data_IF_515831748448
#
_entry.id   IF_515831748448
#
_cell.length_a   1.000
_cell.length_b   1.000
_cell.length_c   1.000
_cell.angle_alpha   90.00
_cell.angle_beta   90.00
_cell.angle_gamma   90.00
#
_symmetry.space_group_name_H-M   'P 1'
#
loop_
_entity.id
_entity.type
_entity.pdbx_description
1 polymer ?
#
# COMPACT_ATOMS: atom_id res chain seq x y z
N UNK A 1 9.01 -59.52 22.63
CA UNK A 1 7.96 -58.06 22.49
C UNK A 1 9.30 -56.93 22.42
N UNK A 2 9.89 -56.39 21.20
CA UNK A 2 10.41 -55.10 21.28
C UNK A 2 9.39 -53.78 20.38
N UNK A 3 8.87 -52.61 21.35
CA UNK A 3 8.10 -51.57 21.06
C UNK A 3 8.89 -50.75 20.39
N UNK A 4 8.66 -50.55 19.19
CA UNK A 4 9.61 -49.50 18.40
C UNK A 4 8.88 -48.12 18.57
N UNK A 5 9.35 -47.16 19.41
CA UNK A 5 8.46 -45.84 19.73
C UNK A 5 8.83 -45.30 18.35
N UNK A 6 7.96 -44.51 17.54
CA UNK A 6 8.10 -43.77 16.37
C UNK A 6 7.59 -42.49 16.51
N UNK A 7 8.78 -41.69 16.94
CA UNK A 7 8.98 -40.95 17.42
C UNK A 7 8.36 -39.55 16.36
N UNK A 8 7.45 -39.20 15.68
CA UNK A 8 6.95 -38.48 14.76
C UNK A 8 7.43 -36.67 15.06
N UNK A 9 8.27 -37.00 14.52
CA UNK A 9 9.15 -35.30 14.55
C UNK A 9 8.11 -34.19 13.01
N UNK A 10 7.19 -33.94 13.96
CA UNK A 10 6.25 -32.67 12.85
C UNK A 10 6.87 -31.55 12.63
N UNK A 11 7.71 -31.06 11.76
CA UNK A 11 8.11 -30.07 11.03
C UNK A 11 6.72 -28.77 10.89
N UNK A 12 6.85 -28.28 11.75
CA UNK A 12 6.31 -27.09 11.53
C UNK A 12 6.12 -26.02 11.30
N UNK A 13 6.18 -26.01 9.79
CA UNK A 13 6.83 -25.14 8.92
C UNK A 13 5.77 -23.96 9.35
N UNK A 14 6.46 -23.22 9.69
CA UNK A 14 6.08 -21.73 9.81
C UNK A 14 6.05 -20.71 8.54
N UNK A 15 5.11 -20.63 8.10
CA UNK A 15 4.85 -19.94 6.94
C UNK A 15 4.94 -18.60 7.37
N UNK A 16 6.29 -18.74 7.48
CA UNK A 16 6.94 -16.51 6.93
C UNK A 16 6.46 -15.98 5.72
N UNK A 17 4.59 -15.78 5.99
CA UNK A 17 3.77 -14.75 4.99
C UNK A 17 5.30 -13.24 5.27
N UNK A 18 5.47 -13.05 4.07
CA UNK A 18 6.56 -11.84 3.57
C UNK A 18 6.04 -10.59 4.18
N UNK A 19 7.13 -10.25 5.43
CA UNK A 19 6.03 -8.67 6.06
C UNK A 19 6.72 -8.09 5.03
N UNK A 20 6.04 -6.92 4.51
CA UNK A 20 5.97 -5.78 3.78
C UNK A 20 6.23 -4.92 5.00
N UNK A 21 7.07 -4.13 4.76
CA UNK A 21 6.93 -2.86 5.63
C UNK A 21 5.97 -1.36 5.50
N UNK A 22 5.56 -1.74 3.99
CA UNK A 22 4.71 -0.75 3.51
C UNK A 22 3.17 -1.35 2.81
N UNK A 23 2.51 -1.37 3.32
CA UNK A 23 1.07 -2.10 2.44
C UNK A 23 0.16 -0.28 1.85
N UNK A 24 0.16 -0.53 0.46
CA UNK A 24 -1.19 0.90 0.39
C UNK A 24 -1.90 0.43 -0.75
N UNK A 25 -3.01 1.27 -0.89
CA UNK A 25 -4.24 1.22 -1.55
C UNK A 25 -4.77 2.11 -2.21
N UNK A 26 -5.17 1.83 -3.41
CA UNK A 26 -6.29 3.46 -3.51
C UNK A 26 -8.07 3.09 -2.68
N UNK A 27 -8.28 4.44 -1.51
CA UNK A 27 -9.02 3.80 -0.90
C UNK A 27 -10.92 4.57 -1.28
N UNK A 28 -10.13 6.36 -1.90
CA UNK A 28 -11.21 7.00 -2.15
C UNK A 28 -10.67 8.18 -3.61
N UNK A 29 -11.88 8.44 -4.08
CA UNK A 29 -11.50 9.27 -5.23
C UNK A 29 -12.51 10.28 -5.04
N UNK A 30 -12.36 11.53 -4.53
CA UNK A 30 -12.69 12.90 -3.98
C UNK A 30 -13.02 14.08 -5.57
N UNK A 31 -13.80 14.50 -5.51
CA UNK A 31 -13.85 15.45 -5.82
C UNK A 31 -13.22 17.05 -5.68
N UNK A 32 -12.26 17.20 -6.16
CA UNK A 32 -11.21 18.34 -5.57
C UNK A 32 -11.27 20.21 -6.32
N UNK A 33 -12.59 20.02 -7.22
CA UNK A 33 -12.86 21.46 -7.42
C UNK A 33 -12.25 21.69 -9.40
N UNK A 34 -12.75 22.36 -10.06
CA UNK A 34 -12.36 23.00 -11.22
C UNK A 34 -12.23 22.24 -12.26
N UNK A 35 -12.49 20.55 -12.01
CA UNK A 35 -11.90 19.65 -13.55
C UNK A 35 -11.25 18.77 -12.57
N UNK A 36 -11.03 18.68 -11.49
CA UNK A 36 -10.10 17.80 -10.98
C UNK A 36 -10.76 17.15 -9.93
N UNK A 37 -10.25 15.19 -9.97
CA UNK A 37 -10.47 14.76 -8.93
C UNK A 37 -9.16 14.67 -8.40
N UNK A 38 -9.03 14.34 -6.57
CA UNK A 38 -8.02 13.76 -5.91
C UNK A 38 -8.07 12.30 -5.64
N UNK A 39 -7.25 10.96 -5.73
CA UNK A 39 -7.29 10.33 -5.34
C UNK A 39 -6.51 10.13 -4.30
N UNK A 40 -7.03 9.06 -3.20
CA UNK A 40 -6.75 9.28 -2.24
C UNK A 40 -6.27 7.74 -2.13
N UNK A 41 -5.12 7.63 -1.57
CA UNK A 41 -3.88 6.37 -1.38
C UNK A 41 -3.78 6.49 0.09
N UNK A 42 -3.88 5.14 1.21
CA UNK A 42 -4.48 4.81 2.31
C UNK A 42 -2.97 4.02 2.21
N UNK A 43 -2.50 3.98 3.37
CA UNK A 43 -1.28 3.51 3.42
C UNK A 43 -0.95 2.61 5.07
N UNK A 44 0.09 1.56 5.13
CA UNK A 44 -0.42 0.44 6.18
C UNK A 44 0.88 0.62 6.68
N UNK A 45 1.38 0.83 7.63
CA UNK A 45 3.31 0.44 8.10
C UNK A 45 3.29 -0.66 8.83
N UNK A 46 2.59 -2.01 8.74
CA UNK A 46 2.72 -2.83 9.43
C UNK A 46 3.30 -2.77 10.68
N UNK A 47 2.94 -1.95 11.49
CA UNK A 47 4.22 -1.33 12.44
C UNK A 47 5.55 -1.21 12.39
N UNK A 48 6.36 -0.77 11.41
CA UNK A 48 7.54 -0.84 11.41
C UNK A 48 7.84 1.40 11.23
N UNK A 49 8.35 1.50 11.44
CA UNK A 49 8.76 2.94 11.46
C UNK A 49 8.93 3.61 10.22
N UNK A 50 7.97 4.73 9.28
CA UNK A 50 8.72 4.68 7.91
C UNK A 50 8.87 6.34 7.77
N UNK A 51 10.08 6.08 7.31
CA UNK A 51 10.34 8.30 7.14
C UNK A 51 10.23 8.45 5.89
N UNK A 52 10.54 9.57 5.06
CA UNK A 52 10.68 10.20 3.94
C UNK A 52 10.39 9.06 2.79
N UNK A 53 9.05 8.36 2.90
CA UNK A 53 8.81 7.28 1.79
C UNK A 53 8.23 8.31 0.69
N UNK A 54 8.62 8.13 -0.65
CA UNK A 54 8.67 8.65 -2.00
C UNK A 54 8.44 7.10 -2.67
N UNK A 55 7.09 7.51 -3.63
CA UNK A 55 6.40 6.49 -4.41
C UNK A 55 5.95 7.36 -5.79
N UNK A 56 6.87 6.94 -6.86
CA UNK A 56 6.75 7.37 -8.49
C UNK A 56 5.71 6.42 -8.80
N UNK A 57 4.85 7.03 -9.17
CA UNK A 57 3.30 6.83 -9.77
C UNK A 57 3.07 6.72 -11.51
N UNK A 58 2.38 5.94 -12.00
CA UNK A 58 1.91 6.43 -13.18
C UNK A 58 0.18 6.25 -13.28
N UNK A 59 -0.66 6.41 -13.86
CA UNK A 59 -1.84 6.13 -13.91
C UNK A 59 -2.41 5.90 -15.62
N UNK A 60 -2.54 4.62 -15.76
CA UNK A 60 -2.90 4.15 -16.96
C UNK A 60 -4.47 3.92 -16.94
N UNK A 61 -5.15 4.22 -18.62
CA UNK A 61 -6.58 3.91 -18.69
C UNK A 61 -6.35 2.52 -19.37
N UNK A 62 -7.86 2.35 -19.00
CA UNK A 62 -8.18 0.81 -19.74
C UNK A 62 -7.76 0.21 -21.09
N UNK A 63 -7.38 1.54 -22.25
CA UNK A 63 -6.31 1.20 -23.45
C UNK A 63 -5.10 1.01 -23.13
N UNK A 64 -4.48 1.05 -22.07
CA UNK A 64 -2.98 1.18 -21.87
C UNK A 64 -2.33 2.29 -21.99
N UNK A 65 -2.83 3.91 -22.05
CA UNK A 65 -2.25 4.77 -22.47
C UNK A 65 -2.16 5.20 -20.81
N UNK A 66 -0.56 6.00 -20.69
CA UNK A 66 -0.21 7.12 -19.44
C UNK A 66 -1.28 7.80 -19.55
N UNK A 67 -1.96 7.79 -18.58
CA UNK A 67 -2.87 9.12 -18.30
C UNK A 67 -2.73 10.53 -17.43
N UNK A 68 -1.79 9.98 -16.29
CA UNK A 68 -1.41 10.67 -15.13
C UNK A 68 0.04 9.86 -14.55
N UNK A 69 0.42 11.11 -14.10
CA UNK A 69 1.67 10.74 -13.28
C UNK A 69 2.22 11.55 -12.22
N UNK A 70 2.72 10.72 -11.04
CA UNK A 70 3.07 11.85 -10.01
C UNK A 70 3.65 11.11 -9.13
N UNK A 71 4.65 11.85 -7.95
CA UNK A 71 5.17 11.11 -6.63
C UNK A 71 4.26 11.49 -5.09
N UNK A 72 4.20 10.54 -5.05
CA UNK A 72 3.24 10.33 -3.41
C UNK A 72 4.65 10.76 -2.07
N UNK A 73 4.22 11.61 -1.71
CA UNK A 73 5.79 12.16 -0.10
C UNK A 73 5.00 11.72 0.92
N UNK A 74 5.56 10.88 1.75
CA UNK A 74 4.83 11.22 3.16
C UNK A 74 6.28 11.02 4.29
N UNK A 75 5.72 12.05 4.83
CA UNK A 75 7.45 12.85 5.45
C UNK A 75 7.97 11.29 6.60
N UNK A 76 6.62 10.71 7.38
CA UNK A 76 6.88 10.00 8.63
C UNK A 76 5.28 9.54 8.99
N UNK A 77 5.06 8.31 9.15
CA UNK A 77 3.82 7.88 10.11
C UNK A 77 4.36 6.04 10.29
N UNK A 78 3.97 5.40 11.46
CA UNK A 78 4.34 3.89 11.84
C UNK A 78 4.58 4.55 13.23
N UNK A 79 5.04 5.38 14.34
CA UNK A 79 5.77 4.96 15.15
C UNK A 79 5.26 4.23 16.34
N UNK A 80 3.72 3.98 16.13
CA UNK A 80 2.81 3.63 17.09
C UNK A 80 1.99 3.14 16.33
N UNK A 81 0.41 2.15 17.07
CA UNK A 81 -0.46 1.97 16.37
C UNK A 81 -1.18 2.85 16.25
N UNK A 82 -1.42 4.16 16.56
CA UNK A 82 -1.96 5.23 16.48
C UNK A 82 -2.18 6.03 15.07
N UNK A 83 -0.99 6.11 14.54
CA UNK A 83 -0.51 6.45 13.18
C UNK A 83 0.79 5.22 12.47
N UNK A 84 -0.18 4.00 12.91
CA UNK A 84 0.13 2.58 11.58
C UNK A 84 -0.33 3.18 10.42
N UNK A 85 -1.35 4.06 10.57
CA UNK A 85 -2.43 4.39 9.24
C UNK A 85 -2.04 5.63 8.71
N UNK A 86 -1.50 6.17 7.71
CA UNK A 86 -1.66 7.44 6.70
C UNK A 86 -2.41 7.69 5.44
N UNK A 87 -2.92 9.07 5.15
CA UNK A 87 -3.21 8.73 3.98
C UNK A 87 -2.66 10.06 2.76
N UNK A 88 -2.54 10.25 1.52
CA UNK A 88 -1.81 10.29 0.48
C UNK A 88 -2.93 11.00 -1.24
N UNK A 89 -2.45 11.97 -1.43
CA UNK A 89 -3.02 12.28 -2.24
C UNK A 89 -2.55 12.50 -3.65
N UNK A 90 -3.05 12.16 -4.92
CA UNK A 90 -2.47 12.73 -6.37
C UNK A 90 -3.74 13.28 -6.49
N UNK A 91 -3.81 14.50 -7.62
CA UNK A 91 -4.88 15.61 -7.67
C UNK A 91 -4.69 15.77 -9.26
N UNK A 92 -5.63 15.16 -10.48
CA UNK A 92 -5.75 15.15 -12.09
C UNK A 92 -7.04 15.33 -12.21
N UNK A 93 -6.91 15.80 -13.51
CA UNK A 93 -8.46 15.41 -14.08
C UNK A 93 -8.84 14.34 -14.42
N UNK A 94 -7.83 12.95 -14.94
CA UNK A 94 -7.40 12.04 -14.83
C UNK A 94 -8.00 10.81 -13.98
N UNK A 95 -7.60 11.42 -12.71
CA UNK A 95 -7.98 10.71 -11.58
C UNK A 95 -9.79 10.63 -11.39
N UNK A 96 -10.41 11.13 -12.22
CA UNK A 96 -11.89 10.97 -12.01
C UNK A 96 -12.58 9.74 -12.81
N UNK A 97 -11.50 9.02 -13.77
CA UNK A 97 -11.76 7.93 -14.19
C UNK A 97 -11.43 6.93 -13.00
N UNK A 98 -12.24 6.07 -13.38
CA UNK A 98 -12.79 5.13 -11.86
C UNK A 98 -11.87 3.58 -12.27
N UNK A 99 -11.78 3.73 -13.91
CA UNK A 99 -11.06 2.40 -14.64
C UNK A 99 -9.66 2.33 -14.12
N UNK A 100 -8.90 3.20 -13.82
CA UNK A 100 -7.42 3.50 -14.12
C UNK A 100 -6.64 2.32 -13.28
N UNK A 101 -5.77 1.81 -13.98
CA UNK A 101 -4.45 1.15 -13.22
C UNK A 101 -3.18 1.77 -12.82
N UNK A 102 -3.04 1.61 -11.64
CA UNK A 102 -2.05 2.38 -11.20
C UNK A 102 -0.61 1.53 -11.04
N UNK A 103 0.87 2.38 -11.20
CA UNK A 103 1.94 1.59 -11.74
C UNK A 103 2.71 2.49 -11.06
N UNK A 104 3.07 1.78 -9.59
CA UNK A 104 4.89 1.63 -9.08
C UNK A 104 5.85 1.76 -10.17
N UNK A 105 6.46 3.02 -10.27
CA UNK A 105 7.64 2.93 -10.93
C UNK A 105 9.37 3.05 -10.26
N UNK A 106 8.91 3.67 -9.13
CA UNK A 106 10.13 3.88 -8.01
C UNK A 106 9.21 3.95 -6.65
N UNK A 107 10.21 3.45 -5.33
CA UNK A 107 9.53 3.13 -4.31
C UNK A 107 10.79 3.05 -3.46
N UNK A 108 10.78 4.02 -1.97
CA UNK A 108 12.27 4.32 -1.57
C UNK A 108 11.45 4.94 0.01
N UNK A 109 11.68 4.57 1.14
CA UNK A 109 12.06 4.70 2.31
C UNK A 109 13.23 4.59 3.39
N UNK A 110 12.91 5.10 4.28
CA UNK A 110 13.85 4.64 5.96
C UNK A 110 12.80 3.91 5.90
N UNK A 111 13.06 2.55 6.42
CA UNK A 111 12.40 1.64 7.41
C UNK A 111 13.02 1.22 8.53
N UNK A 112 12.50 2.14 9.89
CA UNK A 112 13.41 1.23 11.09
C UNK A 112 15.07 2.10 10.87
N UNK A 113 14.70 3.19 10.55
CA UNK A 113 16.24 3.60 10.21
C UNK A 113 17.23 3.32 9.39
N UNK A 114 16.46 2.80 8.25
CA UNK A 114 17.74 1.79 6.78
C UNK A 114 17.00 2.28 5.50
N UNK A 115 17.70 3.23 5.05
CA UNK A 115 17.44 3.70 3.35
C UNK A 115 17.16 2.15 2.90
N UNK A 116 15.83 2.00 2.05
CA UNK A 116 15.41 0.59 1.79
C UNK A 116 15.01 1.59 0.52
N UNK A 117 15.17 0.61 -0.68
CA UNK A 117 14.13 0.56 -2.24
C UNK A 117 13.54 -0.55 -1.77
N UNK A 118 12.32 -0.15 -1.43
CA UNK A 118 10.86 -0.68 -1.27
C UNK A 118 10.50 -2.10 -2.65
N UNK A 119 10.60 -1.56 -3.71
CA UNK A 119 10.22 -2.45 -4.69
C UNK A 119 11.36 -3.58 -4.79
N UNK A 120 12.29 -2.99 -4.74
CA UNK A 120 13.95 -3.69 -5.63
C UNK A 120 13.88 -5.07 -4.15
N UNK A 121 13.58 -4.71 -2.70
CA UNK A 121 14.04 -5.34 -1.58
C UNK A 121 12.28 -5.96 -1.55
N UNK A 122 11.31 -6.07 -2.42
CA UNK A 122 9.80 -6.63 -2.17
C UNK A 122 9.10 -6.25 -0.71
N UNK A 123 9.45 -4.97 -0.16
CA UNK A 123 8.72 -4.47 1.42
C UNK A 123 7.64 -3.41 0.83
N UNK A 124 7.24 -3.20 -0.01
CA UNK A 124 5.97 -2.87 -0.58
C UNK A 124 4.94 -3.74 -1.01
N UNK A 125 3.99 -3.35 -0.99
CA UNK A 125 2.64 -4.37 -1.06
C UNK A 125 1.10 -3.18 -2.17
N UNK A 126 0.81 -3.62 -2.86
CA UNK A 126 -0.85 -2.91 -3.47
C UNK A 126 -1.92 -3.94 -2.95
N UNK A 127 -2.65 -3.57 -2.60
CA UNK A 127 -4.02 -4.25 -2.17
C UNK A 127 -5.18 -3.59 -3.05
N UNK A 128 -6.14 -4.30 -3.38
CA UNK A 128 -7.64 -3.76 -3.83
C UNK A 128 -8.16 -3.43 -2.34
N UNK A 129 -9.32 -2.32 -2.80
CA UNK A 129 -9.63 -1.97 -1.48
C UNK A 129 -11.42 -1.43 -1.47
N UNK A 130 -12.10 -2.15 -0.95
CA UNK A 130 -13.54 -1.70 -1.50
C UNK A 130 -14.38 -1.27 -0.59
N UNK A 131 -14.83 -0.11 -0.21
CA UNK A 131 -15.60 0.73 0.58
C UNK A 131 -16.92 0.08 0.95
N UNK A 132 -17.56 0.35 2.44
CA UNK A 132 -18.74 -0.10 2.30
C UNK A 132 -20.06 0.50 2.21
N UNK A 133 -20.94 0.51 1.74
CA UNK A 133 -21.94 1.20 1.70
C UNK A 133 -22.44 1.11 3.14
N UNK A 134 -22.74 2.61 3.88
CA UNK A 134 -23.47 2.91 4.69
C UNK A 134 -24.88 3.70 4.71
N UNK A 135 -25.52 3.09 5.77
CA UNK A 135 -26.90 3.82 5.78
C UNK A 135 -27.34 4.25 6.87
N UNK A 136 -27.76 5.39 7.28
CA UNK A 136 -28.66 6.25 8.69
C UNK A 136 -29.91 5.23 8.61
N UNK A 137 -30.05 5.02 9.89
CA UNK A 137 -31.71 4.89 10.28
C UNK A 137 -32.28 6.05 10.15
N UNK A 138 -33.62 5.76 9.87
CA UNK A 138 -34.61 7.28 9.79
C UNK A 138 -35.51 7.17 10.56
#
# INVERSE_FOLDING_TARGET
MKAIILICITISSFLTLPAYAVEFWHSNTVWAGQGQCSAVFSFDSEMNEIIDLQLSVSAFNQVGEEVASGVIEIAHFGQSSADRYIDAYLESEAFCDEQLTILVKDAQAIVDGQPINLLKSKMISARDFKPFNIRMAQ
#
